data_IF_356030910849
#
_entry.id   IF_356030910849
#
_cell.length_a   1.000
_cell.length_b   1.000
_cell.length_c   1.000
_cell.angle_alpha   90.00
_cell.angle_beta   90.00
_cell.angle_gamma   90.00
#
_symmetry.space_group_name_H-M   'P 1'
#
loop_
_entity.id
_entity.type
_entity.pdbx_description
1 polymer ?
#
# COMPACT_ATOMS: atom_id res chain seq x y z
N UNK A 1 30.79 14.74 37.00
CA UNK A 1 30.15 14.32 35.32
C UNK A 1 29.40 12.78 35.58
N UNK A 2 27.51 13.42 35.57
CA UNK A 2 27.17 12.17 35.21
C UNK A 2 27.21 11.49 34.05
N UNK A 3 27.56 10.19 34.34
CA UNK A 3 27.01 9.13 33.11
C UNK A 3 25.60 9.65 32.16
N UNK A 4 26.02 9.86 31.02
CA UNK A 4 24.63 10.31 30.33
C UNK A 4 24.18 8.50 29.77
N UNK A 5 22.91 8.18 30.63
CA UNK A 5 23.24 6.13 30.63
C UNK A 5 22.09 6.51 28.80
N UNK A 6 23.37 5.69 28.29
CA UNK A 6 23.02 5.91 26.74
C UNK A 6 22.21 5.17 26.53
N UNK A 7 21.09 5.35 25.62
CA UNK A 7 19.80 4.64 25.47
C UNK A 7 20.03 2.96 25.00
N UNK A 8 19.12 2.00 25.30
CA UNK A 8 18.88 0.94 25.11
C UNK A 8 18.98 0.62 23.48
N UNK A 9 18.67 1.24 22.61
CA UNK A 9 19.13 1.19 21.60
C UNK A 9 20.17 1.12 20.78
N UNK A 10 21.39 1.77 21.64
CA UNK A 10 22.80 0.88 20.99
C UNK A 10 23.13 -0.43 20.96
N UNK A 11 22.39 -1.32 21.94
CA UNK A 11 22.08 -2.82 21.72
C UNK A 11 21.80 -3.19 20.29
N UNK A 12 21.40 -2.66 19.85
CA UNK A 12 20.88 -3.35 17.91
C UNK A 12 21.73 -2.28 17.27
N UNK A 13 22.91 -1.84 17.76
CA UNK A 13 24.30 -1.03 17.10
C UNK A 13 25.06 -2.37 16.08
N UNK A 14 25.40 -3.95 16.63
CA UNK A 14 25.85 -4.59 15.62
C UNK A 14 24.74 -5.00 14.44
N UNK A 15 23.34 -5.14 14.45
CA UNK A 15 21.96 -5.64 13.55
C UNK A 15 22.24 -4.50 12.64
N UNK A 16 22.04 -2.75 13.31
CA UNK A 16 22.01 -1.98 12.27
C UNK A 16 23.38 -2.07 11.26
N UNK A 17 24.45 -2.35 11.34
CA UNK A 17 25.62 -2.16 10.65
C UNK A 17 25.95 -3.43 9.50
N UNK A 18 25.28 -4.58 9.93
CA UNK A 18 25.50 -5.81 8.98
C UNK A 18 24.44 -5.37 8.62
N UNK A 19 23.18 -4.60 8.12
CA UNK A 19 22.17 -4.66 7.43
C UNK A 19 22.04 -3.87 5.77
N UNK A 20 21.43 -4.64 5.60
CA UNK A 20 21.80 -4.07 3.73
C UNK A 20 20.81 -2.78 3.81
N UNK A 21 21.48 -1.92 3.16
CA UNK A 21 20.94 -0.36 3.03
C UNK A 21 21.21 -0.01 1.95
N UNK A 22 20.62 1.05 1.44
CA UNK A 22 20.81 1.52 -0.10
C UNK A 22 21.92 2.73 0.39
N UNK A 23 23.00 2.48 -0.42
CA UNK A 23 24.07 2.91 -0.19
C UNK A 23 23.52 4.50 -1.07
N UNK A 24 24.30 5.96 0.11
CA UNK A 24 23.70 7.50 -0.34
C UNK A 24 24.66 6.89 -1.28
N UNK A 25 24.02 8.75 -2.46
CA UNK A 25 25.05 9.28 -3.38
C UNK A 25 25.88 9.71 -3.13
N UNK A 26 27.26 9.44 -3.52
CA UNK A 26 28.69 10.52 -3.30
C UNK A 26 28.61 11.41 -3.47
N UNK A 27 27.77 12.17 -4.05
CA UNK A 27 27.57 13.23 -4.87
C UNK A 27 26.17 14.05 -5.31
N UNK A 28 26.22 14.80 -5.78
CA UNK A 28 24.74 15.78 -5.97
C UNK A 28 24.25 14.83 -7.90
N UNK A 29 23.03 14.19 -7.24
CA UNK A 29 22.37 13.81 -7.60
C UNK A 29 21.57 14.26 -9.08
N UNK A 30 21.81 14.31 -10.55
CA UNK A 30 21.07 15.33 -11.20
C UNK A 30 19.90 15.18 -11.34
N UNK A 31 19.26 16.32 -11.44
CA UNK A 31 17.49 15.74 -11.49
C UNK A 31 17.07 14.84 -12.72
N UNK A 32 17.19 14.76 -14.08
CA UNK A 32 17.08 13.95 -14.55
C UNK A 32 17.03 12.52 -14.05
N UNK A 33 18.44 12.33 -13.61
CA UNK A 33 18.65 10.92 -12.67
C UNK A 33 17.48 10.96 -11.65
N UNK A 34 17.48 11.79 -10.57
CA UNK A 34 16.01 11.62 -9.65
C UNK A 34 14.75 11.36 -10.55
N UNK A 35 14.36 12.16 -11.31
CA UNK A 35 13.25 11.54 -12.15
C UNK A 35 13.04 10.27 -12.71
N UNK A 36 14.17 9.59 -13.18
CA UNK A 36 14.50 8.40 -14.14
C UNK A 36 13.98 7.51 -13.00
N UNK A 37 14.79 7.46 -11.58
CA UNK A 37 14.30 6.43 -10.40
C UNK A 37 13.08 6.44 -10.04
N UNK A 38 12.61 7.70 -9.95
CA UNK A 38 11.53 7.96 -9.19
C UNK A 38 10.47 7.53 -9.82
N UNK A 39 10.51 7.75 -11.26
CA UNK A 39 9.67 7.03 -12.45
C UNK A 39 9.60 5.31 -12.73
N UNK A 40 10.91 4.65 -12.65
CA UNK A 40 11.63 3.25 -12.71
C UNK A 40 10.51 2.82 -11.16
N UNK A 41 10.68 3.43 -9.96
CA UNK A 41 9.60 3.03 -8.60
C UNK A 41 8.36 2.11 -9.07
N UNK A 42 8.10 3.93 -9.57
CA UNK A 42 6.49 3.94 -9.88
C UNK A 42 5.80 3.12 -10.79
N UNK A 43 6.55 2.94 -11.89
CA UNK A 43 6.33 1.43 -12.99
C UNK A 43 5.97 0.18 -12.10
N UNK A 44 7.63 0.02 -11.72
CA UNK A 44 7.54 -1.13 -10.33
C UNK A 44 6.52 -1.68 -9.34
N UNK A 45 6.22 -0.59 -8.80
CA UNK A 45 4.97 -0.41 -7.64
C UNK A 45 3.80 -1.04 -8.83
N UNK A 46 3.21 -0.09 -9.55
CA UNK A 46 1.97 -0.50 -10.33
C UNK A 46 1.96 -1.81 -10.86
N UNK A 47 3.39 -2.66 -11.63
CA UNK A 47 3.66 -4.10 -12.14
C UNK A 47 3.35 -4.85 -10.71
N UNK A 48 3.78 -4.71 -9.65
CA UNK A 48 4.02 -5.22 -7.96
C UNK A 48 2.55 -5.50 -7.44
N UNK A 49 1.50 -4.50 -8.09
CA UNK A 49 0.11 -4.47 -7.20
C UNK A 49 -0.52 -5.15 -8.79
N UNK A 50 -0.28 -5.49 -9.53
CA UNK A 50 -0.68 -6.62 -10.34
C UNK A 50 -0.44 -7.98 -10.22
N UNK A 51 0.47 -8.08 -9.74
CA UNK A 51 1.08 -9.44 -9.21
C UNK A 51 -0.13 -9.75 -8.20
N UNK A 52 -0.92 -10.84 -8.33
CA UNK A 52 -1.63 -11.59 -7.43
C UNK A 52 -0.73 -13.22 -6.66
N UNK A 53 -0.88 -13.06 -5.45
CA UNK A 53 -0.21 -14.09 -4.78
C UNK A 53 -0.69 -15.11 -5.19
N UNK A 54 0.46 -15.93 -4.82
CA UNK A 54 0.27 -17.27 -6.01
C UNK A 54 -0.76 -18.18 -4.57
N UNK A 55 -1.74 -19.14 -4.31
CA UNK A 55 -2.15 -20.64 -3.97
C UNK A 55 -3.62 -19.68 -2.61
N UNK A 56 -3.91 -18.08 -3.21
CA UNK A 56 -4.70 -17.61 -2.36
C UNK A 56 -6.22 -18.03 -3.15
N UNK A 57 -7.62 -18.17 -2.11
CA UNK A 57 -8.51 -18.68 -3.11
C UNK A 57 -9.23 -17.37 -3.66
N UNK A 58 -10.33 -17.91 -4.51
CA UNK A 58 -10.90 -16.63 -5.11
C UNK A 58 -11.70 -16.09 -4.45
N UNK A 59 -12.65 -16.48 -3.07
CA UNK A 59 -12.95 -15.62 -2.67
C UNK A 59 -12.65 -14.91 -1.50
N UNK A 60 -11.87 -13.78 -0.93
CA UNK A 60 -11.39 -13.38 0.25
C UNK A 60 -11.86 -12.37 0.51
N UNK A 61 -11.95 -12.19 1.50
CA UNK A 61 -12.28 -10.76 2.17
C UNK A 61 -11.55 -9.98 2.53
N UNK A 62 -11.97 -8.34 1.59
CA UNK A 62 -11.04 -7.35 1.62
C UNK A 62 -11.24 -6.14 2.73
N UNK A 63 -11.31 -6.69 4.19
CA UNK A 63 -11.94 -5.75 5.37
C UNK A 63 -11.36 -3.87 5.29
N UNK A 64 -10.63 -3.73 4.45
CA UNK A 64 -9.25 -2.53 3.86
C UNK A 64 -9.26 -1.77 2.58
N UNK A 65 -10.67 -2.56 1.87
CA UNK A 65 -11.25 -2.20 0.80
C UNK A 65 -11.16 -0.30 0.81
N UNK A 66 -12.04 0.22 1.71
CA UNK A 66 -12.43 1.60 1.46
C UNK A 66 -10.61 2.30 1.85
N UNK A 67 -9.92 1.76 2.15
CA UNK A 67 -8.46 2.53 2.81
C UNK A 67 -6.96 1.95 1.92
N UNK A 68 -7.63 1.25 0.55
CA UNK A 68 -6.29 0.29 0.11
C UNK A 68 -5.64 1.80 -0.61
N UNK A 69 -6.53 2.92 -1.09
CA UNK A 69 -5.67 3.70 -1.68
C UNK A 69 -4.92 4.26 -0.75
N UNK A 70 -4.99 4.35 0.42
CA UNK A 70 -4.15 5.35 1.79
C UNK A 70 -2.81 4.36 1.98
N UNK A 71 -3.33 3.22 2.11
CA UNK A 71 -2.11 2.06 2.07
C UNK A 71 -1.45 1.90 1.20
N UNK A 72 -1.42 2.32 -0.14
CA UNK A 72 -1.15 2.20 -1.27
C UNK A 72 -0.75 0.55 -1.68
N UNK A 73 -1.86 -0.21 -1.15
CA UNK A 73 -1.43 -1.71 -0.98
C UNK A 73 -2.49 -2.03 -2.65
N UNK A 74 -2.30 -3.61 -2.76
CA UNK A 74 -3.81 -4.60 -3.48
C UNK A 74 -3.69 -5.64 -3.17
N UNK A 75 -4.98 -5.66 -2.88
CA UNK A 75 -5.27 -6.77 -2.49
C UNK A 75 -5.40 -8.36 -3.09
N UNK A 76 -5.31 -9.22 -2.26
CA UNK A 76 -4.52 -10.58 -3.00
C UNK A 76 -3.16 -10.13 -4.09
N UNK A 77 -2.12 -9.25 -4.06
CA UNK A 77 -1.50 -8.81 -4.61
C UNK A 77 0.05 -8.99 -3.47
N UNK A 78 1.12 -8.91 -4.04
CA UNK A 78 2.53 -8.93 -3.07
C UNK A 78 2.35 -7.85 -2.74
N UNK A 79 1.62 -6.85 -3.03
CA UNK A 79 1.83 -5.78 -2.32
C UNK A 79 0.48 -5.13 -1.35
N UNK A 80 0.00 -6.44 -0.76
CA UNK A 80 -0.82 -6.08 0.06
C UNK A 80 -0.89 -5.84 1.50
N UNK A 81 0.51 -5.67 1.63
CA UNK A 81 1.07 -5.07 2.98
C UNK A 81 0.67 -3.52 2.61
N UNK A 82 1.33 -3.47 1.19
CA UNK A 82 1.17 -1.81 1.07
C UNK A 82 2.43 -1.08 1.98
N UNK A 83 2.66 0.22 2.24
CA UNK A 83 3.20 1.08 2.50
C UNK A 83 2.81 1.19 4.33
N UNK A 84 1.85 0.12 4.48
CA UNK A 84 1.75 0.19 5.91
C UNK A 84 2.67 -0.43 7.48
N UNK A 85 3.50 -1.55 7.46
CA UNK A 85 4.48 -1.66 8.22
C UNK A 85 5.57 -0.26 8.49
N UNK A 86 5.96 -0.04 7.03
CA UNK A 86 6.87 1.23 6.94
C UNK A 86 5.83 2.57 8.07
N UNK A 87 4.76 3.36 7.51
CA UNK A 87 4.17 3.80 8.24
C UNK A 87 4.39 3.58 9.62
N UNK A 88 3.24 2.51 10.59
CA UNK A 88 3.27 2.24 11.48
C UNK A 88 4.56 2.58 12.64
N UNK A 89 5.73 1.43 11.32
CA UNK A 89 6.95 1.41 12.52
C UNK A 89 7.44 2.76 13.08
N UNK A 90 7.36 4.08 11.54
CA UNK A 90 7.75 5.24 11.74
C UNK A 90 6.58 6.00 12.92
N UNK A 91 5.43 5.58 12.84
CA UNK A 91 4.68 6.55 14.33
C UNK A 91 4.73 5.99 15.30
N UNK A 92 5.23 4.71 15.51
CA UNK A 92 5.61 3.90 16.84
C UNK A 92 7.20 4.63 17.18
N UNK A 93 8.06 4.92 16.85
CA UNK A 93 8.88 5.28 16.77
C UNK A 93 9.06 6.80 17.02
N UNK A 94 8.25 7.62 16.55
CA UNK A 94 8.10 8.74 16.72
C UNK A 94 7.37 9.18 17.68
N UNK A 95 6.12 8.27 18.01
CA UNK A 95 5.77 8.86 19.23
C UNK A 95 6.71 8.33 20.64
N UNK A 96 7.29 7.28 20.48
CA UNK A 96 8.08 7.17 21.71
C UNK A 96 9.47 7.88 21.87
N UNK A 97 9.99 8.44 21.05
CA UNK A 97 10.75 9.71 20.80
C UNK A 97 10.10 10.73 21.31
N UNK A 98 8.76 11.21 20.98
CA UNK A 98 8.29 12.59 21.37
C UNK A 98 7.52 12.08 22.88
N UNK A 99 7.32 11.28 22.91
CA UNK A 99 6.74 11.41 24.68
C UNK A 99 8.36 10.54 25.55
N UNK A 100 9.72 10.92 25.04
CA UNK A 100 10.91 10.81 26.05
C UNK A 100 11.23 9.49 26.29
N UNK A 101 10.38 8.12 26.19
CA UNK A 101 10.40 7.39 26.44
C UNK A 101 12.13 6.58 26.05
N UNK A 102 12.16 7.30 24.67
CA UNK A 102 13.36 6.97 24.66
C UNK A 102 13.83 8.17 24.20
N UNK A 103 15.42 8.38 25.05
CA UNK A 103 16.28 10.02 25.17
C UNK A 103 17.38 9.50 23.75
N UNK A 104 16.63 10.38 22.81
CA UNK A 104 17.84 10.56 21.50
C UNK A 104 17.63 12.07 21.31
N UNK A 105 18.91 12.41 21.20
CA UNK A 105 19.11 13.66 20.79
C UNK A 105 18.87 14.00 19.29
N UNK A 106 18.12 14.12 18.81
CA UNK A 106 18.56 14.47 17.08
C UNK A 106 19.10 15.37 16.72
N UNK A 107 19.62 16.32 17.31
CA UNK A 107 20.43 17.18 16.89
C UNK A 107 22.09 16.29 16.60
N UNK A 108 22.27 15.52 17.58
CA UNK A 108 23.50 14.65 17.39
C UNK A 108 23.44 13.80 16.44
N UNK A 109 24.43 13.74 15.59
CA UNK A 109 24.82 12.62 14.40
C UNK A 109 25.00 11.50 14.74
N UNK A 110 25.49 10.97 15.90
CA UNK A 110 25.12 9.81 16.21
C UNK A 110 24.09 9.13 16.67
N UNK A 111 23.21 9.83 17.77
CA UNK A 111 21.74 9.50 18.10
C UNK A 111 20.64 9.99 16.82
N UNK A 112 20.97 10.22 15.92
CA UNK A 112 20.47 10.32 14.32
C UNK A 112 20.18 9.03 13.62
N UNK A 113 21.97 8.36 13.31
CA UNK A 113 22.05 7.44 12.90
C UNK A 113 21.13 6.03 13.52
N UNK A 114 21.39 6.24 15.15
CA UNK A 114 21.00 5.49 15.77
C UNK A 114 18.95 5.18 15.61
N UNK A 115 18.36 6.16 15.43
CA UNK A 115 17.28 6.49 15.33
C UNK A 115 16.84 5.83 13.54
N UNK A 116 17.92 6.33 12.90
CA UNK A 116 17.60 5.49 11.79
C UNK A 116 17.85 4.13 11.31
N UNK A 117 18.82 3.78 12.16
CA UNK A 117 18.68 2.06 11.70
C UNK A 117 17.64 1.26 12.76
N UNK A 118 17.24 2.18 13.70
CA UNK A 118 16.33 1.57 14.56
C UNK A 118 15.13 1.60 13.91
N UNK A 119 14.11 2.29 12.95
CA UNK A 119 13.36 2.38 12.24
C UNK A 119 13.66 1.28 11.68
N UNK A 120 14.73 1.04 10.69
CA UNK A 120 14.63 0.41 9.52
C UNK A 120 14.37 -1.15 10.31
N UNK A 121 14.97 -1.38 11.31
CA UNK A 121 14.27 -3.14 12.18
C UNK A 121 13.24 -3.13 12.84
N UNK A 122 12.55 -2.09 13.18
CA UNK A 122 11.19 -1.98 13.75
C UNK A 122 10.51 -2.10 12.57
N UNK A 123 10.55 -1.11 11.18
CA UNK A 123 9.82 -1.73 9.78
C UNK A 123 10.16 -3.16 9.64
N UNK A 124 10.74 -3.81 9.55
CA UNK A 124 11.00 -5.19 9.36
C UNK A 124 10.60 -6.31 10.21
N UNK A 125 10.51 -5.75 12.17
CA UNK A 125 9.76 -7.03 12.45
C UNK A 125 7.89 -6.39 12.38
N UNK A 126 7.61 -4.79 12.03
CA UNK A 126 6.44 -5.02 11.66
C UNK A 126 5.74 -5.81 10.31
N UNK A 127 6.70 -5.85 9.60
CA UNK A 127 6.19 -6.76 7.86
C UNK A 127 5.87 -7.77 8.83
N UNK A 128 6.64 -8.32 9.14
CA UNK A 128 6.32 -9.90 10.07
C UNK A 128 5.11 -10.15 10.68
N UNK A 129 5.21 -9.09 11.90
CA UNK A 129 3.86 -9.03 12.52
C UNK A 129 2.65 -9.02 12.26
N UNK A 130 2.56 -7.57 10.44
CA UNK A 130 1.27 -7.63 10.38
C UNK A 130 0.80 -8.94 9.00
N UNK A 131 1.58 -9.35 8.78
CA UNK A 131 1.92 -10.15 7.41
C UNK A 131 1.20 -11.71 8.01
N UNK A 132 1.05 -12.29 9.43
CA UNK A 132 1.16 -13.19 10.10
C UNK A 132 -0.75 -13.25 9.99
N UNK A 133 -1.21 -11.84 10.61
CA UNK A 133 -2.67 -11.97 10.51
C UNK A 133 -3.29 -11.79 9.32
N UNK A 134 -2.56 -11.57 8.71
CA UNK A 134 -3.57 -11.04 6.71
C UNK A 134 -4.07 -13.19 6.63
N UNK A 135 -3.32 -13.38 6.84
CA UNK A 135 -3.50 -15.04 6.56
C UNK A 135 -4.85 -15.90 7.19
N UNK A 136 -4.24 -16.00 8.76
CA UNK A 136 -5.36 -16.15 9.77
C UNK A 136 -6.76 -15.46 9.41
N UNK A 137 -6.59 -14.54 9.31
CA UNK A 137 -7.67 -13.54 8.98
C UNK A 137 -8.63 -13.61 7.75
N UNK A 138 -7.99 -13.18 6.53
CA UNK A 138 -8.48 -12.78 5.25
C UNK A 138 -7.84 -13.31 4.30
N UNK A 139 -6.69 -13.59 3.78
CA UNK A 139 -5.86 -14.02 2.90
C UNK A 139 -6.03 -15.83 3.01
N UNK A 140 -6.78 -16.34 3.25
CA UNK A 140 -6.75 -17.80 3.37
C UNK A 140 -6.56 -18.80 1.91
N UNK A 141 -5.35 -19.91 2.02
CA UNK A 141 -4.84 -20.50 1.28
C UNK A 141 -6.10 -21.40 0.53
N UNK A 142 -6.27 -21.44 -1.06
CA UNK A 142 -6.93 -22.46 -1.79
C UNK A 142 -7.21 -23.86 -1.16
N UNK A 143 -8.37 -24.69 -1.05
CA UNK A 143 -8.25 -25.86 -0.60
C UNK A 143 -7.28 -26.79 -1.85
N UNK A 144 -7.18 -26.52 -3.33
CA UNK A 144 -6.44 -27.63 -3.77
C UNK A 144 -5.10 -27.06 -3.56
N UNK A 145 -4.40 -26.29 -3.13
CA UNK A 145 -3.14 -25.22 -2.57
C UNK A 145 -2.68 -26.22 -1.09
N UNK A 146 -3.80 -26.43 -0.98
CA UNK A 146 -3.63 -27.01 0.76
C UNK A 146 -3.73 -28.21 0.53
N UNK A 147 -4.28 -28.81 -0.22
CA UNK A 147 -4.29 -30.45 -0.65
C UNK A 147 -2.63 -30.76 -1.61
N UNK A 148 -2.05 -29.74 -1.94
CA UNK A 148 -0.86 -30.02 -3.27
C UNK A 148 0.17 -29.90 -2.24
N UNK A 149 0.19 -28.87 -1.55
CA UNK A 149 1.70 -28.36 0.03
C UNK A 149 1.08 -28.63 1.00
N UNK A 150 0.40 -28.76 1.63
CA UNK A 150 -0.32 -29.34 2.91
C UNK A 150 -0.43 -28.07 4.03
N UNK A 151 -0.01 -28.31 5.38
CA UNK A 151 0.40 -27.24 5.93
C UNK A 151 0.92 -26.20 6.09
N UNK A 152 2.05 -26.15 5.38
CA UNK A 152 2.89 -25.15 4.87
C UNK A 152 2.56 -24.85 3.46
N UNK A 153 1.23 -24.47 2.92
CA UNK A 153 0.68 -23.43 2.22
C UNK A 153 0.35 -22.00 2.98
N UNK A 154 0.22 -22.14 4.33
CA UNK A 154 -0.05 -20.71 4.68
C UNK A 154 1.44 -20.31 5.24
N UNK A 155 2.28 -20.57 5.18
CA UNK A 155 3.60 -20.31 5.48
C UNK A 155 4.44 -19.49 4.39
N UNK A 156 4.20 -20.50 3.16
CA UNK A 156 4.39 -20.10 1.57
C UNK A 156 3.81 -18.46 1.19
N UNK A 157 2.40 -18.21 1.96
CA UNK A 157 1.62 -17.07 1.46
C UNK A 157 2.54 -16.13 2.42
N UNK A 158 3.10 -16.33 3.86
CA UNK A 158 3.31 -15.08 4.37
C UNK A 158 5.42 -15.10 4.11
N UNK A 159 5.49 -15.73 3.50
CA UNK A 159 6.84 -15.45 2.57
C UNK A 159 6.90 -14.78 1.62
N UNK A 160 5.71 -15.16 0.54
CA UNK A 160 5.04 -13.90 -0.54
C UNK A 160 5.17 -12.34 -0.02
N UNK A 161 4.12 -12.16 1.11
CA UNK A 161 3.74 -11.03 1.39
C UNK A 161 5.06 -10.50 2.09
N UNK A 162 6.02 -10.76 3.01
CA UNK A 162 6.84 -10.44 4.02
C UNK A 162 7.51 -9.88 2.76
N UNK A 163 8.45 -11.06 1.61
CA UNK A 163 9.14 -10.26 0.39
C UNK A 163 8.43 -9.23 -0.33
N UNK A 164 6.92 -9.43 -0.73
CA UNK A 164 6.49 -7.92 -0.86
C UNK A 164 6.86 -6.66 -0.23
N UNK A 165 6.44 -6.53 1.03
CA UNK A 165 6.53 -5.85 1.75
C UNK A 165 8.27 -5.16 1.77
N UNK A 166 9.15 -6.19 2.04
CA UNK A 166 10.35 -6.01 2.27
C UNK A 166 11.45 -5.23 0.55
N UNK A 167 10.38 -5.39 -0.66
CA UNK A 167 10.91 -5.02 -2.43
C UNK A 167 9.79 -3.58 -1.77
N UNK A 168 8.94 -2.94 -1.16
CA UNK A 168 8.21 -1.49 -0.90
C UNK A 168 9.17 -0.98 -0.26
N UNK A 169 9.87 -1.82 0.91
CA UNK A 169 10.79 -1.06 1.71
C UNK A 169 12.13 -0.19 1.38
N UNK A 170 12.55 -1.37 0.47
CA UNK A 170 14.30 -0.92 -0.44
C UNK A 170 13.60 -0.15 -1.54
N UNK A 171 12.28 0.14 -2.54
CA UNK A 171 11.81 0.69 -3.08
C UNK A 171 11.38 2.64 -2.46
N UNK A 172 11.02 2.59 -1.22
CA UNK A 172 11.06 3.19 -0.33
C UNK A 172 12.79 4.20 -0.12
N UNK A 173 13.42 3.43 0.17
CA UNK A 173 14.96 3.96 0.66
C UNK A 173 15.79 3.90 -0.79
N UNK A 174 14.96 3.51 -1.79
CA UNK A 174 15.96 4.24 -2.91
C UNK A 174 15.46 5.34 -3.36
N UNK A 175 13.98 5.84 -3.71
CA UNK A 175 13.67 7.12 -3.91
C UNK A 175 14.38 7.66 -2.61
N UNK A 176 14.07 7.51 -1.21
CA UNK A 176 14.45 8.50 -0.57
C UNK A 176 15.78 9.18 -0.49
N UNK A 177 17.01 8.44 -0.97
CA UNK A 177 18.18 8.69 -1.64
C UNK A 177 18.43 9.14 -2.80
N UNK A 178 17.70 8.77 -4.04
CA UNK A 178 18.17 9.02 -5.38
C UNK A 178 17.13 9.47 -5.78
N UNK A 179 15.57 9.21 -5.60
CA UNK A 179 14.84 9.74 -6.23
C UNK A 179 14.54 11.09 -5.83
N UNK A 180 13.17 12.06 -5.89
CA UNK A 180 12.29 13.22 -5.64
C UNK A 180 11.51 12.72 -4.24
N UNK A 181 11.79 13.14 -3.30
CA UNK A 181 10.85 13.24 -2.26
C UNK A 181 10.83 12.07 -1.04
N UNK A 182 9.96 11.56 -0.69
CA UNK A 182 9.97 9.91 0.37
C UNK A 182 9.11 9.12 -0.98
N UNK A 183 9.22 7.71 -0.27
CA UNK A 183 8.51 6.60 -1.29
C UNK A 183 7.54 6.43 -0.57
N UNK A 184 7.18 6.39 0.30
CA UNK A 184 5.98 6.61 1.11
C UNK A 184 4.85 7.67 0.33
N UNK A 185 5.27 8.99 0.32
CA UNK A 185 4.29 10.06 -0.03
C UNK A 185 4.28 9.54 -1.96
N UNK A 186 4.88 9.33 -2.88
CA UNK A 186 4.58 9.20 -3.98
C UNK A 186 4.32 7.20 -4.35
N UNK A 187 3.92 6.78 -3.15
CA UNK A 187 2.91 5.32 -3.46
C UNK A 187 1.76 6.12 -3.01
N UNK A 188 1.30 6.50 -1.82
CA UNK A 188 0.29 7.28 -1.96
C UNK A 188 -0.94 8.11 -2.88
N UNK A 189 0.05 9.41 -2.74
CA UNK A 189 -0.35 9.81 -4.56
C UNK A 189 -0.60 8.88 -5.13
N UNK A 190 0.46 8.00 -6.07
CA UNK A 190 0.15 7.06 -7.18
C UNK A 190 -1.49 5.62 -6.82
N UNK A 191 -1.78 6.19 -5.41
CA UNK A 191 -2.89 4.86 -5.43
C UNK A 191 -3.69 5.58 -5.16
N UNK A 192 -4.15 6.73 -4.38
CA UNK A 192 -5.26 7.90 -5.13
C UNK A 192 -5.23 8.43 -6.07
N UNK A 193 -4.45 8.91 -7.17
CA UNK A 193 -4.20 9.20 -8.19
C UNK A 193 -5.23 7.86 -9.10
N UNK A 194 -4.57 6.83 -9.11
CA UNK A 194 -4.87 5.39 -9.07
C UNK A 194 -6.81 5.32 -9.43
N UNK A 195 -6.95 5.72 -8.04
CA UNK A 195 -8.45 5.35 -7.85
C UNK A 195 -9.09 6.59 -8.11
N UNK A 196 -8.89 7.67 -8.27
CA UNK A 196 -9.76 8.44 -8.94
C UNK A 196 -9.48 8.48 -10.40
N UNK A 197 -8.51 7.94 -10.99
CA UNK A 197 -8.65 8.01 -12.44
C UNK A 197 -9.34 6.70 -13.12
N UNK A 198 -9.19 5.77 -11.96
CA UNK A 198 -10.57 4.40 -12.31
C UNK A 198 -11.62 5.12 -12.11
N UNK A 199 -11.83 5.23 -10.77
CA UNK A 199 -13.30 5.86 -10.77
C UNK A 199 -14.10 7.03 -11.67
N UNK A 200 -13.24 7.70 -12.21
CA UNK A 200 -13.93 8.80 -13.00
C UNK A 200 -13.92 7.90 -14.50
N UNK A 201 -13.48 7.05 -15.33
CA UNK A 201 -12.75 6.64 -16.17
C UNK A 201 -13.12 5.23 -16.97
N UNK A 202 -13.54 4.79 -15.73
CA UNK A 202 -13.65 3.31 -15.66
C UNK A 202 -14.91 2.91 -17.14
N UNK A 203 -15.27 2.11 -18.26
CA UNK A 203 -15.90 1.85 -19.39
C UNK A 203 -16.35 0.92 -19.19
N UNK A 204 -16.09 -0.41 -18.16
CA UNK A 204 -16.39 -1.72 -17.94
C UNK A 204 -17.47 -1.46 -16.49
N UNK A 205 -18.28 -2.67 -16.93
CA UNK A 205 -19.91 -2.74 -16.02
C UNK A 205 -19.51 -3.11 -15.00
N UNK A 206 -20.36 -2.34 -14.03
CA UNK A 206 -20.20 -2.71 -12.63
C UNK A 206 -20.10 -4.07 -11.90
N UNK A 207 -20.83 -4.87 -12.91
CA UNK A 207 -21.25 -6.17 -12.66
C UNK A 207 -20.49 -7.04 -13.79
N UNK A 208 -20.15 -8.27 -13.69
CA UNK A 208 -19.39 -9.25 -14.45
C UNK A 208 -20.40 -9.49 -15.90
N UNK A 209 -21.43 -8.84 -16.06
CA UNK A 209 -22.84 -9.23 -17.09
C UNK A 209 -22.60 -7.87 -18.42
N UNK A 210 -23.63 -8.63 -19.46
CA UNK A 210 -23.42 -7.18 -20.51
C UNK A 210 -24.02 -5.98 -19.88
N UNK A 211 -23.39 -4.87 -20.61
CA UNK A 211 -23.51 -3.25 -20.63
C UNK A 211 -25.41 -3.32 -20.56
N UNK A 212 -26.38 -2.86 -19.64
CA UNK A 212 -27.12 -2.60 -19.70
C UNK A 212 -28.00 -1.32 -18.46
N UNK A 213 -28.95 -0.27 -19.00
CA UNK A 213 -29.24 0.11 -17.57
C UNK A 213 -29.04 -0.14 -16.38
N UNK A 214 -29.57 -1.40 -15.82
CA UNK A 214 -29.07 -2.38 -14.85
C UNK A 214 -27.74 -2.10 -14.30
N UNK A 215 -26.83 -1.77 -15.21
CA UNK A 215 -25.18 -2.33 -15.03
C UNK A 215 -24.88 -1.48 -15.93
N UNK A 216 -24.58 -0.09 -15.71
CA UNK A 216 -23.94 0.62 -16.57
C UNK A 216 -22.44 0.78 -16.36
N UNK A 217 -21.31 1.47 -17.26
CA UNK A 217 -20.13 1.18 -17.10
C UNK A 217 -19.69 1.89 -15.69
N UNK A 218 -18.91 1.46 -14.77
CA UNK A 218 -18.44 2.04 -13.48
C UNK A 218 -18.24 3.20 -12.98
N UNK A 219 -17.37 3.43 -14.26
CA UNK A 219 -16.92 5.00 -14.18
C UNK A 219 -18.07 6.26 -13.94
N UNK A 220 -17.37 7.08 -12.88
CA UNK A 220 -18.77 8.34 -12.72
C UNK A 220 -19.04 8.92 -14.64
N UNK A 221 -18.18 9.08 -15.19
CA UNK A 221 -18.24 10.27 -16.42
C UNK A 221 -19.19 8.82 -17.44
N UNK A 222 -18.31 7.66 -17.58
CA UNK A 222 -19.27 6.73 -18.97
C UNK A 222 -20.66 6.46 -18.37
N UNK A 223 -20.55 6.36 -17.12
CA UNK A 223 -21.69 5.69 -16.49
C UNK A 223 -23.14 6.87 -16.94
N UNK A 224 -22.56 8.08 -16.33
CA UNK A 224 -23.49 9.09 -16.25
C UNK A 224 -23.78 9.10 -17.97
N UNK A 225 -23.04 9.65 -18.49
CA UNK A 225 -23.07 9.50 -20.23
C UNK A 225 -24.27 8.23 -20.91
N UNK A 226 -23.79 7.00 -20.50
CA UNK A 226 -24.36 5.60 -20.74
C UNK A 226 -25.96 6.33 -20.24
N UNK A 227 -26.22 5.85 -18.88
CA UNK A 227 -27.79 6.66 -18.71
C UNK A 227 -28.14 7.55 -19.18
N UNK A 228 -27.62 8.31 -19.79
CA UNK A 228 -28.47 9.96 -20.34
C UNK A 228 -28.73 9.68 -21.34
N UNK A 229 -27.75 8.49 -22.23
CA UNK A 229 -28.02 8.40 -23.70
C UNK A 229 -29.34 7.32 -23.79
N UNK A 230 -29.57 6.32 -22.87
CA UNK A 230 -30.31 5.48 -22.98
C UNK A 230 -31.62 4.85 -22.15
N UNK A 231 -31.40 6.07 -21.27
CA UNK A 231 -32.56 6.01 -20.53
C UNK A 231 -33.72 6.72 -21.08
N UNK A 232 -35.01 6.49 -20.87
CA UNK A 232 -36.38 7.46 -21.43
C UNK A 232 -36.74 8.06 -20.16
N UNK A 233 -36.94 9.31 -20.42
CA UNK A 233 -37.64 10.55 -19.62
C UNK A 233 -38.35 10.04 -18.04
N UNK A 234 -39.23 9.32 -18.39
CA UNK A 234 -39.91 8.20 -17.19
C UNK A 234 -39.13 7.51 -16.69
N UNK A 235 -37.78 7.25 -16.82
CA UNK A 235 -37.02 6.15 -16.18
C UNK A 235 -36.26 7.30 -15.37
N UNK A 236 -35.66 8.10 -15.93
CA UNK A 236 -34.75 9.28 -15.58
C UNK A 236 -35.24 10.01 -14.09
N UNK A 237 -37.04 10.20 -14.04
CA UNK A 237 -37.54 10.97 -12.89
C UNK A 237 -37.82 9.68 -12.07
N UNK A 238 -38.35 8.42 -12.67
CA UNK A 238 -38.00 7.26 -11.53
C UNK A 238 -37.33 6.63 -10.71
N UNK A 239 -35.52 7.48 -10.63
CA UNK A 239 -34.64 7.08 -9.50
C UNK A 239 -33.27 6.64 -10.30
N UNK A 240 -33.03 7.08 -11.70
CA UNK A 240 -32.12 7.45 -12.73
C UNK A 240 -31.20 8.52 -12.18
N UNK A 241 -31.80 10.04 -11.75
CA UNK A 241 -31.24 10.48 -11.28
C UNK A 241 -30.61 10.35 -10.19
N UNK A 242 -30.97 10.16 -9.01
CA UNK A 242 -30.50 9.83 -7.91
C UNK A 242 -29.23 8.74 -8.52
N UNK A 243 -29.49 7.64 -9.05
CA UNK A 243 -28.21 6.91 -9.28
C UNK A 243 -26.78 7.54 -9.98
N UNK A 244 -27.14 8.44 -10.85
CA UNK A 244 -26.54 9.59 -11.37
C UNK A 244 -25.33 10.11 -10.60
N UNK A 245 -26.22 11.18 -9.65
CA UNK A 245 -25.26 11.95 -8.87
C UNK A 245 -25.14 11.25 -7.48
N UNK A 246 -25.27 10.44 -6.77
CA UNK A 246 -25.80 9.90 -5.58
C UNK A 246 -24.86 8.40 -5.86
N UNK A 247 -25.34 7.63 -6.83
CA UNK A 247 -24.99 6.14 -6.84
C UNK A 247 -26.18 5.36 -6.19
N UNK A 248 -25.82 4.01 -5.67
CA UNK A 248 -26.50 3.03 -5.29
C UNK A 248 -25.80 1.77 -5.23
N UNK A 249 -26.27 0.91 -4.35
CA UNK A 249 -25.67 -0.33 -3.85
C UNK A 249 -24.92 -1.12 -4.69
N UNK A 250 -25.20 -0.88 -5.88
CA UNK A 250 -25.14 -1.72 -7.34
C UNK A 250 -24.65 -0.93 -8.63
N UNK A 251 -23.92 0.40 -8.29
CA UNK A 251 -23.42 1.71 -9.17
C UNK A 251 -23.01 2.60 -7.86
N UNK A 252 -21.41 2.57 -7.15
CA UNK A 252 -20.88 3.41 -6.29
C UNK A 252 -20.27 4.52 -7.08
N UNK A 253 -21.34 5.97 -7.04
CA UNK A 253 -20.75 7.08 -7.31
C UNK A 253 -19.35 7.43 -6.98
N UNK A 254 -18.29 7.48 -7.76
CA UNK A 254 -16.71 7.86 -7.53
C UNK A 254 -16.90 9.21 -6.79
N UNK A 255 -17.63 9.94 -6.46
CA UNK A 255 -17.89 11.09 -5.80
C UNK A 255 -18.42 10.75 -4.24
N UNK A 256 -19.35 10.38 -4.05
CA UNK A 256 -19.90 9.94 -2.94
C UNK A 256 -19.77 8.53 -2.45
N UNK A 257 -18.94 8.37 -1.46
CA UNK A 257 -18.46 6.65 -1.02
C UNK A 257 -19.76 6.87 -0.01
N UNK A 258 -21.27 5.82 -0.42
CA UNK A 258 -21.78 5.87 -0.22
C UNK A 258 -21.39 4.11 0.88
#
# INVERSE_FOLDING_TARGET
MAEEKKSRLFALKPIIERWPAVSKPEGHVNFRTKILWTLLCLILYYILTNITIYGLQKQYIDLFANYRFIMAGASGSIMHLGIGPIVTASIILQLFTGAKIIKLDLTKKEDKAIYQGSQKILVIVMIIVEAIPQIFGYLQPSDAFVASVGGWASTIIVIQLVIGALIVFFMDELISKWGIGSGISLFIAAGVSQAIFTGLFNWLPVGGGVLSLSNPPAGCIPGTFYIATNANLGELVGGYYQMMFIGNSSFQNAIVPL
#
